data_IF_130982764452
#
_entry.id   IF_130982764452
#
_cell.length_a   1.000
_cell.length_b   1.000
_cell.length_c   1.000
_cell.angle_alpha   90.00
_cell.angle_beta   90.00
_cell.angle_gamma   90.00
#
_symmetry.space_group_name_H-M   'P 1'
#
loop_
_entity.id
_entity.type
_entity.pdbx_description
1 polymer ?
#
# COMPACT_ATOMS: atom_id res chain seq x y z
N UNK A 1 -11.36 -9.43 16.83
CA UNK A 1 -11.01 -10.79 16.24
C UNK A 1 -9.86 -9.94 14.73
N UNK A 2 -8.66 -10.27 14.51
CA UNK A 2 -8.06 -9.87 13.54
C UNK A 2 -8.36 -10.34 12.45
N UNK A 3 -9.08 -10.03 11.39
CA UNK A 3 -8.99 -10.39 9.84
C UNK A 3 -8.45 -9.66 8.57
N UNK A 4 -7.69 -10.53 7.88
CA UNK A 4 -8.31 -9.77 6.43
C UNK A 4 -8.98 -10.18 5.24
N UNK A 5 -9.19 -9.45 4.28
CA UNK A 5 -9.71 -10.09 3.07
C UNK A 5 -9.05 -9.92 1.89
N UNK A 6 -8.27 -11.28 1.60
CA UNK A 6 -7.48 -10.31 -0.11
C UNK A 6 -9.07 -10.25 -1.10
N UNK A 7 -9.05 -9.27 -2.04
CA UNK A 7 -9.85 -9.43 -2.83
C UNK A 7 -8.48 -9.21 -4.74
N UNK A 8 -9.00 -9.34 -5.77
CA UNK A 8 -9.07 -9.18 -6.71
C UNK A 8 -8.13 -7.51 -6.78
N UNK A 9 -6.73 -7.11 -6.56
CA UNK A 9 -6.44 -6.18 -6.92
C UNK A 9 -6.45 -5.15 -5.59
N UNK A 10 -7.16 -5.86 -4.25
CA UNK A 10 -6.71 -5.02 -2.88
C UNK A 10 -6.92 -5.81 -1.99
N UNK A 11 -6.81 -5.52 -0.74
CA UNK A 11 -7.14 -5.86 0.77
C UNK A 11 -7.90 -5.50 1.58
N UNK A 12 -8.68 -5.80 2.28
CA UNK A 12 -9.54 -4.79 3.49
C UNK A 12 -8.92 -5.65 5.13
N UNK A 13 -8.56 -4.86 5.73
CA UNK A 13 -8.54 -5.23 7.33
C UNK A 13 -8.75 -4.54 8.31
N UNK A 14 -9.29 -4.77 9.24
CA UNK A 14 -9.80 -3.47 10.71
C UNK A 14 -8.12 -3.05 11.02
N UNK A 15 -8.14 -1.75 11.02
CA UNK A 15 -7.22 -0.62 11.15
C UNK A 15 -7.67 0.65 11.23
N UNK A 16 -7.31 1.35 12.65
CA UNK A 16 -7.41 2.54 12.89
C UNK A 16 -6.58 2.99 12.19
N UNK A 17 -7.26 4.04 11.13
CA UNK A 17 -6.61 4.99 10.88
C UNK A 17 -5.84 6.75 11.99
N UNK A 18 -4.94 6.78 12.56
CA UNK A 18 -4.29 7.26 13.21
C UNK A 18 -3.74 8.71 12.68
N UNK A 19 -3.40 8.29 11.51
CA UNK A 19 -3.20 9.44 10.32
C UNK A 19 -4.19 10.38 10.17
N UNK A 20 -5.28 9.59 9.76
CA UNK A 20 -6.14 11.07 9.53
C UNK A 20 -6.83 11.53 11.16
N UNK A 21 -6.98 10.41 12.37
CA UNK A 21 -7.06 10.80 13.52
C UNK A 21 -6.47 11.72 14.22
N UNK A 22 -5.00 12.31 14.23
CA UNK A 22 -3.90 13.06 14.42
C UNK A 22 -4.56 14.59 13.46
N UNK A 23 -4.50 14.31 11.67
CA UNK A 23 -3.93 15.56 11.33
C UNK A 23 -5.13 15.72 10.39
N UNK A 24 -6.27 14.90 10.41
CA UNK A 24 -7.43 15.72 9.28
C UNK A 24 -8.12 16.49 10.56
N UNK A 25 -8.54 17.52 9.94
CA UNK A 25 -9.04 18.59 10.78
C UNK A 25 -11.03 18.64 10.57
N UNK A 26 -11.36 17.87 9.99
CA UNK A 26 -12.56 17.63 9.62
C UNK A 26 -13.70 16.29 10.81
N UNK A 27 -11.98 15.56 11.58
CA UNK A 27 -12.56 14.24 12.43
C UNK A 27 -12.99 15.02 13.65
N UNK A 28 -13.97 14.56 13.78
CA UNK A 28 -14.72 15.03 15.28
C UNK A 28 -15.19 14.21 16.33
N UNK A 29 -15.01 12.46 16.18
CA UNK A 29 -15.83 11.31 16.69
C UNK A 29 -14.81 11.37 17.55
N UNK A 30 -14.49 10.94 18.86
CA UNK A 30 -13.45 10.14 19.44
C UNK A 30 -13.37 8.73 19.02
N UNK A 31 -11.92 8.40 19.61
CA UNK A 31 -11.56 7.15 18.75
C UNK A 31 -12.44 5.76 19.67
N UNK A 32 -13.06 5.80 20.27
CA UNK A 32 -13.89 4.44 21.00
C UNK A 32 -14.67 4.41 20.60
N UNK A 33 -15.67 5.56 19.52
CA UNK A 33 -16.90 5.34 18.98
C UNK A 33 -16.59 5.13 18.14
N UNK A 34 -15.55 4.70 16.85
CA UNK A 34 -15.35 4.64 15.32
C UNK A 34 -14.90 3.10 15.10
N UNK A 35 -15.77 2.39 14.49
CA UNK A 35 -14.78 1.22 13.71
C UNK A 35 -14.19 1.73 12.44
N UNK A 36 -13.39 1.31 11.92
CA UNK A 36 -12.45 1.50 10.66
C UNK A 36 -11.91 0.05 10.04
N UNK A 37 -12.14 0.38 9.22
CA UNK A 37 -11.87 -0.66 8.03
C UNK A 37 -10.33 -0.14 6.75
N UNK A 38 -9.56 -0.40 6.79
CA UNK A 38 -8.41 0.14 5.91
C UNK A 38 -8.39 -1.04 4.47
N UNK A 39 -8.68 0.26 3.78
CA UNK A 39 -8.59 -0.41 2.38
C UNK A 39 -6.63 -0.35 1.60
N UNK A 40 -6.69 -1.75 1.40
CA UNK A 40 -5.30 -1.44 0.76
C UNK A 40 -4.68 -1.86 -0.46
N UNK A 41 -5.02 -0.77 -1.28
CA UNK A 41 -4.94 -0.87 -3.42
C UNK A 41 -3.79 -1.90 -3.62
N UNK A 42 -3.26 -2.59 -4.20
CA UNK A 42 -2.69 -2.60 -5.26
C UNK A 42 -2.51 -2.24 -6.72
N UNK A 43 -1.98 -0.81 -6.11
CA UNK A 43 -2.07 0.21 -7.15
C UNK A 43 -1.12 0.15 -8.94
N UNK A 44 -1.16 0.61 -9.56
CA UNK A 44 -0.80 0.23 -10.64
C UNK A 44 0.98 1.30 -10.69
N UNK A 45 2.13 0.44 -11.22
CA UNK A 45 3.15 0.93 -11.28
C UNK A 45 3.48 1.93 -12.23
N UNK A 46 2.98 3.45 -11.58
CA UNK A 46 2.99 4.54 -12.24
C UNK A 46 3.41 5.79 -11.37
N UNK A 47 4.42 6.66 -11.82
CA UNK A 47 4.23 7.61 -10.79
C UNK A 47 6.35 8.32 -11.46
N UNK A 48 6.63 8.67 -10.96
CA UNK A 48 8.22 9.81 -10.88
C UNK A 48 8.55 10.16 -9.21
N UNK A 49 10.26 10.09 -9.27
CA UNK A 49 10.56 11.09 -8.03
C UNK A 49 11.88 11.58 -8.99
N UNK A 50 12.63 13.03 -8.50
CA UNK A 50 13.18 13.61 -8.35
C UNK A 50 13.92 13.82 -7.77
N UNK A 51 14.25 13.15 -6.29
CA UNK A 51 14.80 13.11 -5.13
C UNK A 51 14.45 14.68 -4.54
N UNK A 52 13.80 14.56 -4.89
CA UNK A 52 12.81 15.99 -3.63
C UNK A 52 11.56 16.08 -3.65
N UNK A 53 10.79 15.84 -4.73
CA UNK A 53 9.22 15.23 -4.74
C UNK A 53 8.63 13.69 -5.56
N UNK A 54 7.79 13.47 -4.99
CA UNK A 54 7.17 12.10 -5.88
C UNK A 54 5.85 12.49 -6.04
N UNK A 55 5.78 12.39 -7.66
CA UNK A 55 4.42 12.31 -8.33
C UNK A 55 4.00 10.73 -8.44
N UNK A 56 2.61 10.51 -7.76
CA UNK A 56 1.83 9.41 -7.78
C UNK A 56 0.64 10.02 -7.47
N UNK A 57 0.01 9.49 -9.03
CA UNK A 57 -1.38 9.63 -9.28
C UNK A 57 -2.36 7.91 -9.66
N UNK A 58 -2.83 7.95 -9.06
CA UNK A 58 -4.39 6.80 -9.14
C UNK A 58 -4.51 6.51 -10.51
N UNK A 59 -4.31 6.00 -11.38
CA UNK A 59 -4.83 5.74 -12.60
C UNK A 59 -6.38 5.18 -12.38
N UNK A 60 -6.97 4.95 -13.77
CA UNK A 60 -8.07 5.19 -13.94
C UNK A 60 -8.87 3.35 -13.38
N UNK A 61 -7.77 2.44 -13.43
CA UNK A 61 -8.08 1.20 -12.58
C UNK A 61 -7.84 1.22 -11.18
N UNK A 62 -7.21 1.82 -10.53
CA UNK A 62 -7.04 1.78 -9.57
C UNK A 62 -8.26 2.92 -8.94
N UNK A 63 -8.79 3.85 -9.38
CA UNK A 63 -10.17 4.39 -9.00
C UNK A 63 -11.39 3.46 -9.16
N UNK A 64 -11.23 2.39 -10.14
CA UNK A 64 -12.05 1.43 -10.10
C UNK A 64 -11.91 0.72 -8.78
N UNK A 65 -10.61 -0.38 -8.88
CA UNK A 65 -10.27 -0.92 -8.19
C UNK A 65 -11.09 -0.25 -5.96
N UNK A 66 -10.82 0.92 -6.23
CA UNK A 66 -10.65 1.98 -4.87
C UNK A 66 -12.43 1.72 -4.91
N UNK A 67 -13.04 2.19 -5.99
CA UNK A 67 -14.70 2.42 -5.71
C UNK A 67 -14.99 0.84 -5.51
N UNK A 68 -14.78 -0.45 -5.72
CA UNK A 68 -15.22 -1.28 -5.32
C UNK A 68 -14.78 -1.79 -3.73
N UNK A 69 -13.70 -1.22 -3.27
CA UNK A 69 -13.09 -1.43 -2.09
C UNK A 69 -13.95 -0.95 -1.11
N UNK A 70 -14.25 0.54 -1.51
CA UNK A 70 -15.33 1.71 -0.25
C UNK A 70 -16.47 1.52 -0.64
N UNK A 71 -17.44 0.76 -1.73
CA UNK A 71 -18.94 -0.14 -1.56
C UNK A 71 -18.55 -0.97 -0.89
N UNK A 72 -17.72 -1.81 -0.82
CA UNK A 72 -17.72 -3.13 -0.16
C UNK A 72 -17.11 -2.93 1.59
N UNK A 73 -16.56 -1.98 2.06
CA UNK A 73 -16.07 -1.55 3.34
C UNK A 73 -17.80 -0.64 3.84
N UNK A 74 -18.29 -0.12 3.14
CA UNK A 74 -19.14 0.81 3.63
C UNK A 74 -20.74 -0.10 3.57
N UNK A 75 -20.45 -1.16 2.86
CA UNK A 75 -21.81 -2.30 2.79
C UNK A 75 -21.10 -3.06 4.54
N UNK A 76 -20.05 -3.62 4.36
CA UNK A 76 -19.95 -3.68 6.10
C UNK A 76 -20.31 -3.51 7.12
N UNK A 77 -19.68 -2.04 7.30
CA UNK A 77 -20.19 -1.60 8.72
C UNK A 77 -21.48 -0.62 8.57
N UNK A 78 -22.29 -0.45 7.50
CA UNK A 78 -23.97 -0.57 7.47
C UNK A 78 -24.28 -1.92 8.09
N UNK A 79 -23.95 -3.37 8.01
CA UNK A 79 -24.26 -4.67 7.99
C UNK A 79 -23.68 -4.79 10.06
N UNK A 80 -23.00 -3.99 10.46
CA UNK A 80 -22.66 -3.83 11.57
C UNK A 80 -23.59 -2.74 12.80
N UNK A 81 -24.17 -1.95 11.93
CA UNK A 81 -25.19 -1.17 12.17
C UNK A 81 -24.94 0.66 12.38
N UNK A 82 -23.54 0.57 11.20
CA UNK A 82 -23.30 2.28 11.75
C UNK A 82 -24.24 2.82 10.34
N UNK A 83 -25.13 4.20 10.88
CA UNK A 83 -26.10 4.50 9.47
C UNK A 83 -25.21 5.33 8.96
N UNK A 84 -25.09 5.46 7.60
CA UNK A 84 -25.20 6.03 6.19
C UNK A 84 -24.20 7.08 7.11
N UNK A 85 -25.38 8.42 7.56
CA UNK A 85 -24.69 9.50 7.73
C UNK A 85 -23.66 9.94 8.48
N UNK A 86 -22.98 8.81 9.15
CA UNK A 86 -22.29 8.81 10.08
C UNK A 86 -20.78 7.82 9.24
N UNK A 87 -21.21 7.22 8.34
CA UNK A 87 -20.25 6.93 7.45
C UNK A 87 -19.49 7.80 6.94
N UNK A 88 -17.81 7.79 6.52
CA UNK A 88 -17.01 8.75 6.11
C UNK A 88 -15.85 8.21 5.49
N UNK A 89 -14.84 8.65 4.75
CA UNK A 89 -13.57 8.05 4.23
C UNK A 89 -12.72 8.94 4.63
N UNK A 90 -11.44 8.13 4.84
CA UNK A 90 -9.93 9.01 5.20
C UNK A 90 -9.34 9.20 4.64
N UNK A 91 -7.84 10.30 4.96
CA UNK A 91 -6.72 10.32 4.12
C UNK A 91 -6.12 9.29 3.51
N UNK A 92 -6.12 9.66 1.84
CA UNK A 92 -6.00 8.41 0.74
C UNK A 92 -3.87 8.72 1.52
N UNK A 93 -3.51 7.74 1.55
CA UNK A 93 -2.03 7.65 1.89
C UNK A 93 -1.27 6.63 1.53
N UNK A 94 0.08 7.00 0.69
CA UNK A 94 0.67 6.60 -0.17
C UNK A 94 1.84 5.59 0.51
N UNK A 95 1.65 5.44 1.61
CA UNK A 95 2.81 4.54 2.71
C UNK A 95 3.92 3.99 2.29
N UNK A 96 3.95 3.33 0.85
CA UNK A 96 4.77 1.82 0.74
C UNK A 96 5.47 2.66 -0.28
N UNK A 97 5.93 3.43 -1.14
CA UNK A 97 6.77 3.61 -2.18
C UNK A 97 7.83 3.03 -2.32
N UNK A 98 8.10 2.49 -3.61
CA UNK A 98 8.87 1.22 -4.04
C UNK A 98 8.72 1.25 -5.49
N UNK A 99 10.00 0.90 -6.52
CA UNK A 99 9.88 0.16 -7.32
C UNK A 99 10.49 1.25 -8.56
N UNK A 100 11.78 1.75 -7.89
CA UNK A 100 12.33 2.91 -8.88
C UNK A 100 13.28 2.08 -9.49
N UNK A 101 13.77 1.02 -9.00
CA UNK A 101 14.61 0.05 -10.34
C UNK A 101 13.95 -1.30 -10.28
N UNK A 102 12.62 -1.59 -10.56
CA UNK A 102 12.05 -2.85 -10.30
C UNK A 102 12.73 -4.08 -11.25
N UNK A 103 12.48 -5.20 -10.63
CA UNK A 103 13.94 -6.54 -11.36
C UNK A 103 12.61 -6.79 -12.47
N UNK A 104 13.10 -7.29 -13.30
CA UNK A 104 12.56 -7.93 -14.63
C UNK A 104 12.93 -9.34 -14.65
N UNK A 105 12.35 -9.82 -15.29
CA UNK A 105 12.80 -11.44 -14.96
C UNK A 105 14.34 -12.37 -15.20
N UNK A 106 15.40 -11.21 -15.99
CA UNK A 106 16.42 -11.28 -15.85
C UNK A 106 17.01 -11.21 -14.62
N UNK A 107 17.25 -9.83 -13.92
CA UNK A 107 17.69 -9.18 -12.60
C UNK A 107 17.21 -10.23 -11.76
N UNK A 108 15.55 -10.82 -11.80
CA UNK A 108 15.08 -11.16 -10.36
C UNK A 108 16.19 -12.71 -10.72
N UNK A 109 16.64 -12.84 -10.85
CA UNK A 109 17.48 -14.25 -10.98
C UNK A 109 18.88 -14.07 -10.39
N UNK A 110 19.13 -12.91 -10.56
CA UNK A 110 20.27 -12.24 -9.69
C UNK A 110 20.73 -11.24 -8.18
N UNK A 111 19.39 -10.92 -8.44
CA UNK A 111 19.03 -9.94 -7.41
C UNK A 111 19.96 -8.44 -7.82
N UNK A 112 20.57 -8.62 -8.98
CA UNK A 112 21.59 -7.58 -9.45
C UNK A 112 20.73 -6.86 -10.57
N UNK A 113 20.81 -5.52 -10.72
CA UNK A 113 20.33 -5.16 -12.25
C UNK A 113 21.96 -4.39 -12.77
N UNK A 114 21.32 -4.63 -13.99
CA UNK A 114 22.68 -4.98 -15.23
C UNK A 114 23.23 -2.93 -15.43
N UNK A 115 22.70 -2.33 -14.48
CA UNK A 115 22.38 -0.68 -14.96
C UNK A 115 23.74 -0.45 -13.53
N UNK A 116 24.02 -1.20 -12.70
CA UNK A 116 24.49 -1.13 -11.35
C UNK A 116 25.61 -1.50 -11.88
N UNK A 117 27.31 -1.01 -11.19
CA UNK A 117 28.37 -1.53 -11.05
C UNK A 117 28.42 -3.12 -10.26
N UNK A 118 28.98 -3.99 -10.72
CA UNK A 118 29.16 -5.45 -10.28
C UNK A 118 29.09 -5.59 -8.79
N UNK A 119 29.47 -4.49 -8.25
CA UNK A 119 30.01 -4.59 -6.69
C UNK A 119 29.02 -3.93 -5.36
N UNK A 120 27.85 -2.75 -6.37
CA UNK A 120 26.80 -2.30 -5.81
C UNK A 120 25.61 -3.05 -6.07
N UNK A 121 25.14 -3.01 -4.91
CA UNK A 121 23.52 -4.03 -4.83
C UNK A 121 22.39 -3.21 -4.32
N UNK A 122 21.02 -2.85 -4.53
CA UNK A 122 19.78 -2.49 -3.95
C UNK A 122 19.18 -3.31 -3.39
N UNK A 123 19.10 -3.09 -2.09
CA UNK A 123 18.18 -3.81 -0.71
C UNK A 123 17.29 -3.42 -0.05
N UNK A 124 16.24 -3.19 -0.57
CA UNK A 124 15.03 -1.66 -0.31
C UNK A 124 13.88 -2.23 -1.17
N UNK A 125 12.62 -1.56 -0.87
CA UNK A 125 11.43 -1.42 -1.77
C UNK A 125 11.90 -1.13 -3.56
N UNK A 126 12.85 -0.18 -3.61
CA UNK A 126 13.17 -0.08 -4.83
C UNK A 126 13.35 -1.47 -5.93
N UNK A 127 13.37 -1.93 -5.44
CA UNK A 127 13.79 -3.49 -6.95
C UNK A 127 12.11 -4.21 -6.38
N UNK A 128 11.37 -3.96 -6.00
CA UNK A 128 10.07 -4.49 -6.19
C UNK A 128 9.76 -4.62 -7.51
N UNK A 129 9.08 -5.24 -7.82
CA UNK A 129 8.29 -5.29 -9.72
C UNK A 129 7.36 -4.62 -9.52
N UNK A 130 6.64 -4.97 -8.60
CA UNK A 130 5.00 -4.21 -8.16
C UNK A 130 4.58 -3.92 -7.17
N UNK A 131 3.86 -2.89 -6.87
CA UNK A 131 3.12 -3.25 -5.79
C UNK A 131 2.09 -3.66 -5.00
N UNK A 132 2.49 -4.35 -4.05
CA UNK A 132 2.17 -5.70 -3.81
C UNK A 132 0.49 -5.75 -3.34
N UNK A 133 0.05 -4.52 -3.29
CA UNK A 133 -1.49 -4.64 -2.05
C UNK A 133 -1.21 -5.01 -0.94
N UNK A 134 -0.09 -5.71 -0.14
CA UNK A 134 0.33 -5.89 1.13
C UNK A 134 1.00 -5.56 1.71
N UNK A 135 1.41 -5.59 3.26
CA UNK A 135 2.77 -4.87 3.53
C UNK A 135 3.74 -5.13 3.40
N UNK A 136 4.81 -4.66 2.60
CA UNK A 136 6.07 -5.32 2.12
C UNK A 136 6.96 -5.39 3.16
N UNK A 137 7.30 -5.45 4.38
CA UNK A 137 8.24 -5.47 4.71
C UNK A 137 8.75 -6.71 5.33
N UNK A 138 7.84 -7.72 5.00
CA UNK A 138 8.16 -9.17 5.11
C UNK A 138 9.37 -9.64 4.12
N UNK A 139 8.59 -8.95 2.75
CA UNK A 139 9.27 -9.43 1.31
C UNK A 139 10.69 -8.32 1.72
N UNK A 140 10.47 -6.83 1.70
CA UNK A 140 11.96 -6.60 2.17
C UNK A 140 13.06 -7.07 2.96
N UNK A 141 12.15 -7.79 4.01
CA UNK A 141 13.80 -8.14 4.77
C UNK A 141 13.73 -9.40 4.36
N UNK A 142 13.44 -10.29 3.77
CA UNK A 142 13.94 -11.68 2.97
C UNK A 142 14.61 -10.80 1.49
N UNK A 143 14.30 -10.28 1.21
CA UNK A 143 15.40 -10.21 -0.57
C UNK A 143 16.51 -9.47 0.41
N UNK A 144 16.80 -8.32 1.16
CA UNK A 144 17.68 -7.37 1.79
C UNK A 144 18.54 -9.09 2.25
N UNK A 145 18.06 -10.21 3.20
CA UNK A 145 18.99 -10.61 3.76
C UNK A 145 19.50 -11.80 2.66
N UNK A 146 18.33 -12.05 1.15
CA UNK A 146 19.09 -12.91 0.52
C UNK A 146 20.24 -12.13 -0.45
N UNK A 147 20.10 -10.93 -0.89
CA UNK A 147 21.02 -9.99 -1.66
C UNK A 147 22.77 -10.07 -0.32
N UNK A 148 22.77 -10.10 1.15
CA UNK A 148 23.44 -10.10 2.08
C UNK A 148 24.32 -11.40 1.76
N UNK A 149 23.66 -12.43 1.33
CA UNK A 149 24.44 -13.80 0.99
C UNK A 149 24.98 -13.94 -0.18
N UNK A 150 24.65 -12.80 -0.58
CA UNK A 150 25.41 -13.03 -2.49
C UNK A 150 26.97 -12.40 -2.30
N UNK A 151 26.92 -11.41 -0.89
CA UNK A 151 28.46 -10.61 -0.86
C UNK A 151 29.33 -11.68 -0.49
#
# INVERSE_FOLDING_TARGET
MPFFSQQDGYIISPYMDYLSFFFNKDWKMPMTDIVSIMIKLADENKGSTDGRHIDKTMSVNDHRNMGKAVSLCMDIVEQLGVPKEKQFLRILNAGHPGGMLPLDEHSAKTLHDSSLPANLYVADATILPQAMGNPPILTIMALANKIASLL
#
